data_IF_769766247054
#
_entry.id   IF_769766247054
#
_cell.length_a   1.000
_cell.length_b   1.000
_cell.length_c   1.000
_cell.angle_alpha   90.00
_cell.angle_beta   90.00
_cell.angle_gamma   90.00
#
_symmetry.space_group_name_H-M   'P 1'
#
loop_
_entity.id
_entity.type
_entity.pdbx_description
1 polymer ?
#
# COMPACT_ATOMS: atom_id res chain seq x y z
N UNK A 1 5.84 -43.53 2.45
CA UNK A 1 5.39 -42.42 3.55
C UNK A 1 5.69 -41.25 2.98
N UNK A 2 4.84 -40.19 2.91
CA UNK A 2 4.79 -39.12 2.83
C UNK A 2 5.37 -38.57 3.66
N UNK A 3 6.51 -38.14 3.61
CA UNK A 3 7.46 -36.70 4.85
C UNK A 3 6.92 -35.51 4.60
N UNK A 4 6.11 -35.08 5.81
CA UNK A 4 4.49 -34.15 5.25
C UNK A 4 6.00 -32.84 5.88
N UNK A 5 6.69 -32.31 5.21
CA UNK A 5 7.61 -31.53 5.04
C UNK A 5 6.84 -29.76 5.92
N UNK A 6 6.72 -30.24 7.55
CA UNK A 6 6.45 -29.13 8.40
C UNK A 6 6.92 -27.82 8.58
N UNK A 7 7.66 -27.30 7.50
CA UNK A 7 8.71 -26.15 7.49
C UNK A 7 8.48 -25.52 5.91
N UNK A 8 7.71 -26.14 5.14
CA UNK A 8 7.18 -25.47 4.47
C UNK A 8 5.62 -25.28 4.71
N UNK A 9 4.93 -25.86 5.68
CA UNK A 9 3.47 -25.90 5.96
C UNK A 9 3.58 -24.48 6.38
N UNK A 10 4.38 -24.42 8.12
CA UNK A 10 5.08 -23.00 8.53
C UNK A 10 5.02 -21.82 8.13
N UNK A 11 5.98 -22.08 6.99
CA UNK A 11 6.50 -20.84 5.88
C UNK A 11 5.11 -20.19 5.50
N UNK A 12 3.88 -21.12 4.71
CA UNK A 12 2.92 -20.77 4.22
C UNK A 12 2.05 -20.23 4.98
N UNK A 13 2.10 -20.78 6.39
CA UNK A 13 0.46 -20.49 7.06
C UNK A 13 1.40 -18.52 7.46
N UNK A 14 2.62 -18.67 7.77
CA UNK A 14 2.80 -17.19 8.22
C UNK A 14 2.54 -15.91 6.92
N UNK A 15 2.84 -16.94 5.59
CA UNK A 15 2.76 -15.64 4.67
C UNK A 15 0.82 -15.57 4.73
N UNK A 16 0.30 -16.44 4.80
CA UNK A 16 -1.44 -16.28 4.70
C UNK A 16 -2.20 -15.10 6.13
N UNK A 17 -1.29 -15.37 6.92
CA UNK A 17 -1.28 -14.27 8.15
C UNK A 17 -1.18 -13.20 8.09
N UNK A 18 -0.12 -12.92 6.95
CA UNK A 18 0.50 -11.58 6.47
C UNK A 18 -0.69 -10.73 5.73
N UNK A 19 -1.65 -12.05 4.60
CA UNK A 19 -2.28 -11.52 3.97
C UNK A 19 -3.07 -10.97 4.50
N UNK A 20 -3.91 -11.95 5.54
CA UNK A 20 -4.85 -11.61 6.32
C UNK A 20 -4.91 -10.48 7.32
N UNK A 21 -4.17 -10.11 7.74
CA UNK A 21 -3.83 -8.60 8.51
C UNK A 21 -3.77 -7.93 7.54
N UNK A 22 -3.02 -7.95 6.52
CA UNK A 22 -2.33 -6.85 5.32
C UNK A 22 -3.43 -6.40 4.91
N UNK A 23 -4.69 -6.70 4.22
CA UNK A 23 -5.84 -6.67 3.49
C UNK A 23 -6.81 -5.72 4.16
N UNK A 24 -7.07 -6.00 5.33
CA UNK A 24 -7.86 -4.91 6.47
C UNK A 24 -6.91 -3.97 6.74
N UNK A 25 -5.88 -3.75 6.87
CA UNK A 25 -5.14 -2.80 7.38
C UNK A 25 -4.95 -1.66 5.86
N UNK A 26 -4.54 -2.02 5.27
CA UNK A 26 -4.99 -1.52 3.50
C UNK A 26 -6.35 -0.75 3.50
N UNK A 27 -7.01 -1.88 3.63
CA UNK A 27 -8.47 -0.67 3.74
C UNK A 27 -8.80 0.34 4.61
N UNK A 28 -8.26 0.08 5.63
CA UNK A 28 -8.26 1.31 6.92
C UNK A 28 -6.85 2.65 6.38
N UNK A 29 -6.36 2.10 6.15
CA UNK A 29 -4.73 3.33 5.65
C UNK A 29 -5.70 3.76 4.57
N UNK A 30 -6.35 3.20 3.83
CA UNK A 30 -6.33 4.08 2.04
C UNK A 30 -7.93 4.60 2.78
N UNK A 31 -8.38 4.50 3.77
CA UNK A 31 -9.91 5.69 3.70
C UNK A 31 -9.08 6.53 4.63
N UNK A 32 -8.53 6.37 5.79
CA UNK A 32 -7.72 7.33 6.05
C UNK A 32 -7.17 8.46 5.15
N UNK A 33 -6.26 8.10 4.99
CA UNK A 33 -5.32 8.90 3.86
C UNK A 33 -6.43 9.55 3.05
N UNK A 34 -7.32 8.67 2.52
CA UNK A 34 -8.67 9.64 1.21
C UNK A 34 -9.12 10.57 2.13
N UNK A 35 -9.39 10.47 3.42
CA UNK A 35 -10.11 11.29 3.89
C UNK A 35 -9.25 12.78 4.45
N UNK A 36 -8.14 12.36 4.35
CA UNK A 36 -7.05 13.09 4.56
C UNK A 36 -6.55 14.19 3.81
N UNK A 37 -6.57 13.48 2.63
CA UNK A 37 -6.52 14.38 1.28
C UNK A 37 -7.77 15.34 0.91
N UNK A 38 -8.96 14.79 0.75
CA UNK A 38 -9.99 15.78 1.12
C UNK A 38 -10.09 17.01 1.75
N UNK A 39 -9.81 17.12 3.10
CA UNK A 39 -9.33 18.25 3.74
C UNK A 39 -8.34 18.78 4.00
N UNK A 40 -6.82 18.29 3.81
CA UNK A 40 -5.75 18.96 3.86
C UNK A 40 -5.59 19.08 1.74
N UNK A 41 -6.13 20.34 1.68
CA UNK A 41 -5.36 20.26 -0.05
C UNK A 41 -3.88 20.56 0.04
N UNK A 42 -3.22 20.42 1.10
CA UNK A 42 -1.09 21.31 1.37
C UNK A 42 -1.00 19.78 0.87
N UNK A 43 -0.76 19.74 -0.27
CA UNK A 43 0.31 18.51 -0.54
C UNK A 43 1.42 17.72 0.35
N UNK A 44 0.90 17.36 1.57
CA UNK A 44 2.04 16.75 2.56
C UNK A 44 2.24 15.42 2.04
N UNK A 45 2.99 15.43 0.53
CA UNK A 45 3.48 14.22 0.15
C UNK A 45 4.39 13.10 0.81
N UNK A 46 4.86 13.83 2.00
CA UNK A 46 5.35 13.43 3.15
C UNK A 46 4.63 12.15 3.79
N UNK A 47 3.58 12.27 3.51
CA UNK A 47 2.70 11.52 4.32
C UNK A 47 2.23 10.09 3.75
N UNK A 48 2.81 10.17 2.40
CA UNK A 48 2.99 8.89 1.30
C UNK A 48 3.95 7.81 1.86
N UNK A 49 4.83 8.35 2.40
CA UNK A 49 6.47 7.70 3.16
C UNK A 49 5.31 7.15 4.43
N UNK A 50 5.08 7.90 5.49
CA UNK A 50 4.47 7.06 6.66
C UNK A 50 3.40 5.98 6.07
N UNK A 51 2.42 6.12 4.86
CA UNK A 51 1.67 5.07 4.45
C UNK A 51 2.28 3.81 4.70
N UNK A 52 3.27 3.79 3.20
CA UNK A 52 4.82 2.99 3.03
C UNK A 52 4.63 2.39 4.67
N UNK A 53 5.68 3.02 5.60
CA UNK A 53 6.54 2.89 6.89
C UNK A 53 4.98 2.15 7.67
N UNK A 54 3.57 2.27 7.27
CA UNK A 54 2.85 1.17 8.33
C UNK A 54 2.14 0.46 7.71
N UNK A 55 1.90 0.29 6.16
CA UNK A 55 1.36 -1.14 5.76
C UNK A 55 2.59 -1.99 6.06
N UNK A 56 4.21 -1.69 5.77
CA UNK A 56 5.33 -2.67 5.82
C UNK A 56 5.41 -2.83 7.35
N UNK A 57 5.55 -2.17 8.41
CA UNK A 57 5.04 -2.34 9.95
C UNK A 57 3.98 -3.86 10.12
N UNK A 58 2.38 -3.39 9.38
CA UNK A 58 1.84 -4.46 9.93
C UNK A 58 2.03 -5.66 8.98
N UNK A 59 2.62 -5.72 7.77
CA UNK A 59 2.99 -7.23 7.50
C UNK A 59 4.19 -8.05 8.38
N UNK A 60 5.16 -7.04 8.96
CA UNK A 60 6.70 -7.40 9.38
C UNK A 60 6.26 -8.13 10.27
N UNK A 61 4.96 -7.42 11.39
CA UNK A 61 4.52 -8.06 12.57
C UNK A 61 3.61 -8.95 12.55
N UNK A 62 2.67 -9.26 11.77
CA UNK A 62 1.82 -10.48 11.46
C UNK A 62 2.23 -11.85 10.37
N UNK A 63 2.90 -11.51 9.72
CA UNK A 63 3.62 -11.82 8.73
C UNK A 63 5.45 -12.99 9.36
N UNK A 64 5.97 -11.98 10.19
CA UNK A 64 7.03 -12.34 10.76
C UNK A 64 8.53 -12.69 9.55
N UNK A 65 8.29 -12.13 8.31
CA UNK A 65 8.87 -12.65 7.33
C UNK A 65 9.69 -12.23 6.81
N UNK A 66 11.08 -13.51 6.55
CA UNK A 66 12.28 -12.83 6.33
C UNK A 66 12.32 -13.39 4.68
N UNK A 67 11.13 -13.27 3.66
CA UNK A 67 10.95 -13.78 2.49
C UNK A 67 10.85 -12.69 1.47
N UNK A 68 11.16 -12.48 0.57
CA UNK A 68 11.25 -11.10 -0.35
C UNK A 68 10.00 -11.50 -0.75
N UNK A 69 8.88 -12.76 -0.84
CA UNK A 69 7.37 -12.69 -0.70
C UNK A 69 6.83 -11.51 -0.06
N UNK A 70 7.04 -11.27 0.89
CA UNK A 70 6.85 -10.33 2.32
C UNK A 70 6.52 -8.92 1.69
N UNK A 71 8.13 -8.84 1.33
CA UNK A 71 8.52 -7.36 0.21
C UNK A 71 7.60 -7.39 -0.88
N UNK A 72 7.34 -8.02 -1.72
CA UNK A 72 6.95 -7.80 -2.58
C UNK A 72 4.70 -7.38 -1.71
N UNK A 73 4.44 -8.27 -0.93
CA UNK A 73 3.22 -8.44 -0.57
C UNK A 73 2.76 -6.48 0.18
N UNK A 74 3.81 -6.09 0.42
CA UNK A 74 4.16 -4.74 1.18
C UNK A 74 3.78 -3.63 0.36
N UNK A 75 4.87 -3.97 -0.56
CA UNK A 75 4.75 -2.96 -2.73
C UNK A 75 3.33 -3.08 -2.95
N UNK A 76 2.85 -4.23 -3.22
CA UNK A 76 1.59 -4.50 -4.13
C UNK A 76 0.48 -3.87 -3.10
N UNK A 77 0.24 -4.24 -1.77
CA UNK A 77 -0.70 -3.09 -1.00
C UNK A 77 -0.63 -2.01 -0.50
N UNK A 78 0.18 -1.69 -0.44
CA UNK A 78 0.95 -0.29 -0.13
C UNK A 78 0.20 0.69 -1.74
N UNK A 79 0.74 0.42 -2.95
CA UNK A 79 0.25 0.72 -4.32
C UNK A 79 -1.45 0.53 -4.49
N UNK A 80 -2.15 -0.19 -3.93
CA UNK A 80 -3.39 -0.37 -3.91
C UNK A 80 -4.10 0.65 -2.76
N UNK A 81 -3.71 0.85 -1.87
CA UNK A 81 -3.95 1.81 -0.54
C UNK A 81 -3.53 3.10 -0.97
N UNK A 82 -2.73 3.28 -2.15
CA UNK A 82 -2.64 5.04 -2.53
C UNK A 82 -3.70 5.31 -3.71
N UNK A 83 -3.98 4.02 -4.55
CA UNK A 83 -4.79 4.44 -5.60
C UNK A 83 -5.87 4.74 -5.15
N UNK A 84 -6.95 3.38 -3.83
CA UNK A 84 -7.71 3.75 -3.26
C UNK A 84 -8.53 4.87 -2.82
N UNK A 85 -7.08 5.41 -1.64
CA UNK A 85 -7.14 6.90 -1.48
C UNK A 85 -7.37 7.78 -2.40
N UNK A 86 -6.82 7.76 -3.24
CA UNK A 86 -6.79 8.91 -4.38
C UNK A 86 -8.40 8.80 -5.60
N UNK A 87 -8.62 7.61 -5.33
CA UNK A 87 -10.17 7.37 -5.74
C UNK A 87 -11.14 8.33 -4.49
N UNK A 88 -10.70 7.94 -3.73
CA UNK A 88 -11.42 8.97 -2.42
C UNK A 88 -11.59 9.56 -2.44
N UNK A 89 -10.26 10.43 -2.83
CA UNK A 89 -10.70 11.97 -2.73
C UNK A 89 -10.96 12.78 -3.53
N UNK A 90 -11.06 11.70 -4.78
CA UNK A 90 -11.79 12.24 -5.85
C UNK A 90 -13.32 12.29 -5.97
N UNK A 91 -13.72 10.93 -5.36
CA UNK A 91 -15.58 10.51 -5.25
C UNK A 91 -15.74 10.29 -4.31
N UNK A 92 -15.29 10.86 -3.11
CA UNK A 92 -15.64 10.15 -1.79
C UNK A 92 -15.34 8.68 -1.32
N UNK A 93 -16.25 8.35 -0.34
CA UNK A 93 -16.59 6.58 -0.43
C UNK A 93 -17.49 6.38 -1.52
N UNK A 94 -17.46 6.29 -2.41
CA UNK A 94 -18.10 5.99 -4.01
C UNK A 94 -16.92 6.03 -5.03
N UNK A 95 -15.71 6.74 -4.52
CA UNK A 95 -14.61 6.40 -5.22
C UNK A 95 -13.94 5.49 -5.26
N UNK A 96 -13.89 4.89 -3.60
CA UNK A 96 -13.62 3.14 -3.47
C UNK A 96 -14.45 2.75 -3.76
N UNK A 97 -15.37 2.47 -4.16
CA UNK A 97 -16.52 1.06 -4.85
C UNK A 97 -16.76 1.42 -6.40
N UNK A 98 -16.07 2.53 -6.82
CA UNK A 98 -16.04 2.98 -8.33
C UNK A 98 -14.83 2.37 -9.00
N UNK A 99 -14.51 0.64 -9.49
CA UNK A 99 -13.62 1.47 -10.72
C UNK A 99 -12.89 2.07 -11.54
N UNK A 100 -13.89 2.54 -11.94
CA UNK A 100 -13.96 3.75 -13.05
C UNK A 100 -12.74 4.83 -12.85
N UNK A 101 -13.51 5.25 -11.20
CA UNK A 101 -12.64 6.43 -10.55
C UNK A 101 -11.15 5.96 -10.04
N UNK A 102 -10.93 4.85 -10.15
CA UNK A 102 -9.33 3.76 -10.02
C UNK A 102 -8.33 4.41 -11.10
N UNK A 103 -9.18 4.08 -11.90
CA UNK A 103 -8.42 3.95 -13.08
C UNK A 103 -8.29 5.57 -13.61
N UNK A 104 -9.35 6.86 -13.37
CA UNK A 104 -9.10 7.98 -13.65
C UNK A 104 -7.08 8.13 -12.58
N UNK A 105 -7.78 8.06 -11.45
CA UNK A 105 -6.39 8.14 -10.19
C UNK A 105 -5.43 7.56 -10.59
N UNK A 106 -5.57 6.37 -12.03
CA UNK A 106 -3.66 6.29 -12.49
C UNK A 106 -3.55 7.56 -13.83
N UNK A 107 -4.94 7.73 -14.55
CA UNK A 107 -4.52 8.39 -15.20
C UNK A 107 -4.23 9.94 -15.01
N UNK A 108 -4.65 10.26 -13.89
CA UNK A 108 -4.23 11.75 -13.00
C UNK A 108 -2.34 11.77 -12.85
N UNK A 109 -2.17 10.45 -12.39
CA UNK A 109 -0.56 10.24 -12.46
C UNK A 109 0.33 10.69 -13.56
N UNK A 110 -0.27 9.78 -14.77
CA UNK A 110 0.33 10.11 -16.15
C UNK A 110 0.11 11.57 -16.73
N UNK A 111 -0.89 12.43 -16.14
CA UNK A 111 -1.31 13.53 -16.57
C UNK A 111 -0.31 14.68 -15.74
N UNK A 112 0.04 14.34 -14.36
CA UNK A 112 1.24 15.16 -13.72
C UNK A 112 2.75 14.81 -13.84
N UNK A 113 3.03 14.36 -14.86
CA UNK A 113 4.09 14.26 -14.83
C UNK A 113 4.67 15.58 -16.19
N UNK A 114 3.46 16.40 -16.17
CA UNK A 114 4.01 17.42 -17.04
C UNK A 114 4.37 18.60 -16.01
N UNK A 115 3.99 18.45 -14.67
CA UNK A 115 4.64 19.62 -13.64
C UNK A 115 5.68 18.92 -12.76
N UNK A 116 6.22 19.92 -11.93
CA UNK A 116 6.96 19.56 -11.35
C UNK A 116 7.15 19.39 -9.89
N UNK A 117 5.83 19.88 -9.60
CA UNK A 117 4.66 19.57 -8.54
C UNK A 117 4.48 18.04 -8.31
N UNK A 118 3.67 17.79 -9.78
CA UNK A 118 3.45 16.26 -9.94
C UNK A 118 4.64 15.34 -10.18
N UNK A 119 5.82 15.77 -10.43
CA UNK A 119 6.54 14.45 -10.50
C UNK A 119 7.04 14.15 -9.13
N UNK A 120 7.05 15.62 -8.35
CA UNK A 120 7.79 15.57 -6.94
C UNK A 120 6.86 13.99 -6.00
N UNK A 121 5.78 14.25 -6.49
CA UNK A 121 4.14 13.48 -5.94
C UNK A 121 4.06 12.37 -5.95
N UNK A 122 4.67 12.03 -7.41
CA UNK A 122 4.98 10.66 -8.10
C UNK A 122 6.28 9.83 -7.43
N UNK A 123 7.32 10.56 -7.12
CA UNK A 123 8.65 10.64 -6.55
C UNK A 123 8.20 10.41 -4.56
N UNK A 124 7.39 10.79 -4.42
CA UNK A 124 7.11 10.03 -2.96
C UNK A 124 6.22 9.04 -3.19
N UNK A 125 5.23 8.66 -4.15
CA UNK A 125 4.26 8.00 -3.88
C UNK A 125 4.91 6.61 -4.40
N UNK A 126 6.35 6.61 -5.13
CA UNK A 126 7.24 5.12 -5.29
C UNK A 126 7.98 5.13 -4.08
N UNK A 127 8.23 6.56 -3.65
CA UNK A 127 9.03 6.07 -2.33
C UNK A 127 8.45 5.63 -1.10
N UNK A 128 7.07 5.73 -1.08
CA UNK A 128 6.17 4.85 -0.14
C UNK A 128 5.76 3.04 -0.02
N UNK A 129 6.28 3.26 -1.81
CA UNK A 129 5.93 2.11 -2.17
C UNK A 129 7.34 0.90 -1.68
N UNK A 130 8.45 1.63 -2.46
CA UNK A 130 9.85 1.13 -1.68
C UNK A 130 9.88 1.40 -0.16
N UNK A 131 9.37 2.10 0.78
CA UNK A 131 9.60 2.23 2.26
C UNK A 131 8.49 1.04 2.58
N UNK A 132 7.51 0.13 2.24
CA UNK A 132 6.38 -0.56 2.28
C UNK A 132 7.57 -1.78 2.07
N UNK A 133 8.02 -1.78 0.77
CA UNK A 133 8.65 -2.66 0.46
C UNK A 133 10.43 -3.48 1.68
N UNK A 134 11.23 -2.13 1.83
CA UNK A 134 12.32 -2.43 2.28
C UNK A 134 11.29 -3.08 4.22
N UNK A 135 10.67 -2.47 5.06
CA UNK A 135 10.20 -2.30 5.74
C UNK A 135 9.12 -3.88 5.90
N UNK A 136 8.60 -4.26 5.23
CA UNK A 136 7.73 -5.32 4.99
C UNK A 136 8.72 -6.85 5.58
N UNK A 137 9.67 -7.04 5.65
CA UNK A 137 10.58 -7.59 5.62
C UNK A 137 11.63 -7.48 7.21
N UNK A 138 11.75 -8.75 8.20
CA UNK A 138 12.78 -8.23 8.58
C UNK A 138 14.33 -9.06 8.24
N UNK A 139 14.74 -7.87 8.06
CA UNK A 139 16.39 -8.05 7.35
C UNK A 139 17.11 -8.44 9.08
#
# INVERSE_FOLDING_TARGET
MKIYNKSALTRNQRFVKAVLYGIPATLVIAIVLGFLLNIMPIQFEIMFLGVGYAIGYVIRTYGRGVQTRFSILGAVLCAVAIILADAMAIGGIWGMLNPYLWMISVMNYFSSLTSLWGILGLVFRIGAVATAYEQSRIV
#
